data_IF_179353710784
#
_entry.id   IF_179353710784
#
_cell.length_a   1.000
_cell.length_b   1.000
_cell.length_c   1.000
_cell.angle_alpha   90.00
_cell.angle_beta   90.00
_cell.angle_gamma   90.00
#
_symmetry.space_group_name_H-M   'P 1'
#
loop_
_entity.id
_entity.type
_entity.pdbx_description
1 polymer ?
#
# COMPACT_ATOMS: atom_id res chain seq x y z
N UNK A 1 -19.66 -13.19 4.67
CA UNK A 1 -18.51 -13.37 4.55
C UNK A 1 -17.79 -12.28 4.01
N UNK A 2 -17.08 -11.83 5.17
CA UNK A 2 -16.29 -10.60 4.97
C UNK A 2 -14.83 -11.21 4.38
N UNK A 3 -14.52 -10.98 2.66
CA UNK A 3 -14.08 -11.45 1.68
C UNK A 3 -13.05 -10.46 1.99
N UNK A 4 -11.51 -10.26 2.80
CA UNK A 4 -10.19 -9.81 2.86
C UNK A 4 -9.35 -10.19 1.85
N UNK A 5 -8.79 -9.17 1.29
CA UNK A 5 -7.95 -9.11 0.23
C UNK A 5 -6.44 -8.78 1.00
N UNK A 6 -5.45 -9.40 0.77
CA UNK A 6 -4.20 -9.68 1.67
C UNK A 6 -3.02 -9.00 0.11
N UNK A 7 -2.47 -8.03 0.26
CA UNK A 7 -1.41 -7.99 -0.78
C UNK A 7 -0.40 -8.19 0.42
N UNK A 8 0.70 -8.80 -0.20
CA UNK A 8 2.08 -9.19 0.29
C UNK A 8 3.25 -8.06 -0.67
N UNK A 9 3.21 -6.92 0.18
CA UNK A 9 5.16 -6.44 -0.18
C UNK A 9 6.58 -7.01 -0.43
N UNK A 10 6.93 -7.48 -1.45
CA UNK A 10 8.27 -7.70 -1.72
C UNK A 10 9.47 -6.44 -1.50
N UNK A 11 10.59 -6.66 -0.67
CA UNK A 11 11.74 -5.58 -0.97
C UNK A 11 12.26 -5.12 -1.76
N UNK A 12 12.53 -6.33 -2.95
CA UNK A 12 13.05 -5.47 -3.94
C UNK A 12 12.03 -4.58 -5.26
N UNK A 13 11.20 -4.56 -4.45
CA UNK A 13 9.97 -3.82 -5.52
C UNK A 13 9.35 -2.40 -4.82
N UNK A 14 10.23 -2.25 -3.30
CA UNK A 14 9.12 -1.14 -2.55
C UNK A 14 10.33 0.01 -1.71
N UNK A 15 10.12 0.66 -1.33
CA UNK A 15 10.41 1.97 -0.33
C UNK A 15 10.54 1.39 1.12
N UNK A 16 11.12 1.74 2.12
CA UNK A 16 11.47 1.66 3.18
C UNK A 16 10.43 2.21 4.04
N UNK A 17 9.89 3.33 4.02
CA UNK A 17 9.09 3.88 4.69
C UNK A 17 7.28 3.74 3.71
N UNK A 18 6.91 2.96 3.78
CA UNK A 18 5.18 3.14 2.66
C UNK A 18 4.55 3.32 3.95
N UNK A 19 3.73 4.61 2.81
CA UNK A 19 2.80 5.50 3.52
C UNK A 19 1.28 4.97 2.86
N UNK A 20 -0.19 4.98 3.30
CA UNK A 20 -1.49 4.82 2.76
C UNK A 20 -2.24 6.01 2.94
N UNK A 21 -3.24 6.47 2.03
CA UNK A 21 -4.08 7.31 2.07
C UNK A 21 -5.87 6.05 2.51
N UNK A 22 -5.81 6.19 3.06
CA UNK A 22 -7.20 5.69 3.36
C UNK A 22 -8.47 6.45 2.15
N UNK A 23 -8.37 7.22 2.23
CA UNK A 23 -9.43 8.53 1.60
C UNK A 23 -8.35 9.78 0.91
N UNK A 24 -8.97 10.98 -0.32
CA UNK A 24 -8.41 11.15 -0.55
C UNK A 24 -8.03 12.48 -0.19
N UNK A 25 -8.38 13.10 1.03
CA UNK A 25 -7.69 14.23 2.32
C UNK A 25 -7.90 13.49 4.15
N UNK A 26 -7.49 12.03 3.40
CA UNK A 26 -6.68 12.00 5.15
C UNK A 26 -5.41 11.99 4.95
N UNK A 27 -5.20 12.31 6.40
CA UNK A 27 -3.69 11.86 6.76
C UNK A 27 -3.40 10.71 6.29
N UNK A 28 -2.22 10.91 5.61
CA UNK A 28 -1.40 9.25 5.37
C UNK A 28 -1.00 8.47 6.70
N UNK A 29 -1.42 7.24 6.53
CA UNK A 29 -0.80 6.27 7.55
C UNK A 29 0.48 5.78 7.14
N UNK A 30 1.12 5.83 8.00
CA UNK A 30 2.39 4.58 7.58
C UNK A 30 2.06 3.20 7.96
N UNK A 31 2.45 2.43 6.86
CA UNK A 31 1.82 0.98 7.22
C UNK A 31 3.38 0.07 7.10
N UNK A 32 4.41 0.65 6.69
CA UNK A 32 5.78 -0.26 6.79
C UNK A 32 6.93 0.81 7.04
N UNK A 33 7.62 0.81 8.32
CA UNK A 33 8.91 1.46 8.48
C UNK A 33 9.92 0.91 7.91
N UNK A 34 11.13 1.57 8.08
CA UNK A 34 12.60 0.87 7.12
C UNK A 34 13.11 -0.27 8.14
N UNK A 35 12.32 -0.69 9.07
CA UNK A 35 12.81 -1.85 9.63
C UNK A 35 11.80 -2.93 9.57
N UNK A 36 10.53 -2.47 9.12
CA UNK A 36 9.68 -3.95 8.89
C UNK A 36 9.88 -4.09 7.08
N UNK A 37 10.27 -2.94 6.24
CA UNK A 37 10.74 -3.09 4.67
C UNK A 37 12.43 -3.92 4.66
N UNK A 38 13.14 -4.01 5.71
CA UNK A 38 13.61 -5.25 5.71
C UNK A 38 13.77 -6.65 6.07
N UNK A 39 13.83 -7.13 5.43
CA UNK A 39 13.58 -8.68 5.75
C UNK A 39 12.65 -9.36 4.44
N UNK A 40 11.70 -10.01 5.22
CA UNK A 40 10.77 -10.93 4.67
C UNK A 40 9.39 -10.04 3.65
N UNK A 41 9.44 -8.69 3.92
CA UNK A 41 8.57 -7.91 3.60
C UNK A 41 7.64 -7.76 4.62
N UNK A 42 5.95 -7.02 3.94
CA UNK A 42 4.73 -7.12 4.87
C UNK A 42 3.65 -6.97 4.26
N UNK A 43 2.64 -7.95 5.19
CA UNK A 43 1.47 -7.75 4.84
C UNK A 43 0.41 -6.56 4.86
N UNK A 44 -0.54 -6.03 3.97
CA UNK A 44 -1.72 -5.11 4.29
C UNK A 44 -2.73 -5.53 3.58
N UNK A 45 -3.98 -5.98 4.86
CA UNK A 45 -5.06 -5.82 4.46
C UNK A 45 -6.07 -5.05 4.05
N UNK A 46 -6.67 -5.25 3.01
CA UNK A 46 -7.96 -4.37 2.23
C UNK A 46 -9.03 -5.05 3.01
N UNK A 47 -9.48 -3.93 3.89
CA UNK A 47 -10.79 -4.51 4.87
C UNK A 47 -11.66 -3.67 4.14
N UNK A 48 -11.67 -2.73 3.12
CA UNK A 48 -13.29 -1.80 2.52
C UNK A 48 -12.92 -2.52 0.69
N UNK A 49 -14.02 -2.30 0.32
CA UNK A 49 -14.20 -2.03 -0.52
C UNK A 49 -13.76 -0.26 -1.43
N UNK A 50 -12.66 0.11 -1.53
CA UNK A 50 -12.05 1.23 -2.05
C UNK A 50 -10.50 1.36 -2.29
N UNK A 51 -10.82 2.41 -3.26
CA UNK A 51 -9.29 2.70 -3.61
C UNK A 51 -7.79 2.60 -2.67
N UNK A 52 -6.62 2.25 -2.56
CA UNK A 52 -6.14 2.34 -1.75
C UNK A 52 -4.68 2.92 -2.44
N UNK A 53 -4.27 4.26 -2.12
CA UNK A 53 -3.21 4.50 -2.04
C UNK A 53 -2.09 4.61 -1.55
N UNK A 54 -1.07 3.75 -2.00
CA UNK A 54 0.10 3.28 -1.75
C UNK A 54 1.47 4.12 -1.98
N UNK A 55 2.48 4.78 -1.38
CA UNK A 55 3.33 5.26 -1.48
C UNK A 55 4.48 5.60 -0.63
N UNK A 56 5.89 6.14 -1.22
CA UNK A 56 7.04 6.15 -0.37
C UNK A 56 7.06 7.48 0.79
N UNK A 57 7.06 7.31 1.52
CA UNK A 57 6.77 8.07 2.99
C UNK A 57 7.98 8.77 3.64
N UNK A 58 9.57 8.34 2.48
CA UNK A 58 10.86 8.75 3.19
C UNK A 58 10.51 10.32 2.29
N UNK A 59 11.73 10.92 3.59
CA UNK A 59 11.50 12.51 3.45
C UNK A 59 12.63 13.02 2.16
N UNK A 60 11.74 13.67 1.63
CA UNK A 60 12.48 14.51 0.19
C UNK A 60 11.87 14.06 -1.11
N UNK A 61 10.82 13.54 -0.63
CA UNK A 61 9.79 13.00 -1.99
C UNK A 61 10.38 12.12 -2.99
N UNK A 62 12.19 12.60 -3.68
CA UNK A 62 12.66 11.72 -4.27
C UNK A 62 11.95 10.01 -4.91
N UNK A 63 11.90 9.60 -4.18
CA UNK A 63 11.45 8.07 -4.30
C UNK A 63 9.82 8.17 -5.03
N UNK A 64 9.10 9.39 -4.38
CA UNK A 64 7.42 8.85 -4.90
C UNK A 64 7.35 10.21 -6.13
N UNK A 65 7.81 11.38 -6.32
CA UNK A 65 8.02 12.22 -7.54
C UNK A 65 8.99 11.74 -8.45
N UNK A 66 10.07 11.74 -8.18
CA UNK A 66 11.06 10.76 -9.31
C UNK A 66 11.08 9.45 -9.62
N UNK A 67 11.22 8.72 -8.30
CA UNK A 67 11.27 7.05 -8.28
C UNK A 67 9.89 6.66 -9.06
N UNK A 68 8.68 7.71 -9.00
CA UNK A 68 7.63 6.77 -9.14
C UNK A 68 6.84 5.80 -8.19
N UNK A 69 7.81 5.81 -7.19
CA UNK A 69 7.17 4.58 -6.13
C UNK A 69 6.07 5.04 -5.36
N UNK A 70 4.63 5.34 -6.58
CA UNK A 70 3.05 4.97 -6.05
C UNK A 70 2.63 4.23 -6.64
N UNK A 71 1.58 3.90 -6.27
CA UNK A 71 0.32 2.75 -6.78
C UNK A 71 -0.60 2.84 -6.21
N UNK A 72 -1.55 2.17 -6.85
CA UNK A 72 -3.24 2.41 -6.29
C UNK A 72 -3.90 0.65 -6.07
N UNK A 73 -4.36 0.38 -5.53
CA UNK A 73 -4.97 -1.07 -5.50
C UNK A 73 -6.61 -0.78 -5.00
N UNK A 74 -7.39 -1.57 -5.78
CA UNK A 74 -8.98 -1.48 -5.56
C UNK A 74 -9.34 -3.08 -5.47
N UNK A 75 -9.59 -3.77 -4.41
CA UNK A 75 -10.20 -4.86 -4.82
C UNK A 75 -11.14 -5.12 -5.52
N UNK A 76 -10.87 -6.26 -6.82
CA UNK A 76 -11.93 -6.25 -7.85
C UNK A 76 -13.48 -6.81 -6.58
N UNK A 77 -14.37 -6.82 -6.91
CA UNK A 77 -15.37 -7.52 -6.79
C UNK A 77 -15.18 -8.51 -7.76
N UNK A 78 -14.93 -9.95 -7.53
CA UNK A 78 -15.02 -11.11 -8.57
C UNK A 78 -16.36 -10.75 -8.96
N UNK A 79 -16.76 -10.08 -9.94
CA UNK A 79 -18.01 -10.67 -10.79
C UNK A 79 -18.21 -11.72 -10.88
N UNK A 80 -19.14 -12.73 -11.03
CA UNK A 80 -19.24 -14.12 -11.38
C UNK A 80 -18.94 -15.14 -10.18
N UNK A 81 -19.61 -14.97 -8.64
CA UNK A 81 -20.52 -16.10 -8.59
C UNK A 81 -22.03 -15.82 -8.55
N UNK A 82 -23.14 -16.00 -9.81
CA UNK A 82 -24.29 -16.60 -9.84
C UNK A 82 -23.84 -18.10 -10.05
#
# INVERSE_FOLDING_TARGET
>A
MDKKWKLHFYKHKMCSNMIHHAKPRTRAKLIANTTQGDGEGFEFVLKRWQPYYFMCGERGSLHCKDGGMKFFVKPMLRCGQY
#
